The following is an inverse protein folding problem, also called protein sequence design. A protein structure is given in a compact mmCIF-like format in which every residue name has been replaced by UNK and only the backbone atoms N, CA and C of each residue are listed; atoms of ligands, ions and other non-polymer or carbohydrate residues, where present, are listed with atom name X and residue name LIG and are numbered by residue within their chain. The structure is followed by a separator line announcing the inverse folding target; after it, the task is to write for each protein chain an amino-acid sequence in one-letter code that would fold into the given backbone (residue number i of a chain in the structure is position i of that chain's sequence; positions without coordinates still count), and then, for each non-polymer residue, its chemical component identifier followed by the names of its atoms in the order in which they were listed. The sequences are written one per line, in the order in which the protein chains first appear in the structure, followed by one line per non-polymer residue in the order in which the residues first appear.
data_IF_658446904894
#
_entry.id   IF_658446904894
#
_cell.length_a   1.000
_cell.length_b   1.000
_cell.length_c   1.000
_cell.angle_alpha   90.00
_cell.angle_beta   90.00
_cell.angle_gamma   90.00
#
_symmetry.space_group_name_H-M   'P 1'
#
loop_
_entity.id
_entity.type
_entity.pdbx_description
1 polymer ?
#
# COMPACT_ATOMS: atom_id res chain seq x y z
N UNK A 1 -1.77 -18.52 -5.10
CA UNK A 1 -2.07 -18.98 -4.15
C UNK A 1 -3.86 -19.01 -4.04
N UNK A 2 -3.99 -20.23 -4.18
CA UNK A 2 -5.38 -19.83 -3.50
C UNK A 2 -5.94 -19.46 -2.41
N UNK A 3 -6.55 -18.00 -2.75
CA UNK A 3 -7.58 -17.72 -1.37
C UNK A 3 -7.90 -18.63 -0.64
N UNK A 4 -7.97 -19.36 0.61
CA UNK A 4 -8.61 -19.66 1.22
C UNK A 4 -9.29 -18.86 1.98
N UNK A 5 -10.76 -19.00 1.63
CA UNK A 5 -11.48 -18.00 2.05
C UNK A 5 -12.63 -18.47 3.49
N UNK A 6 -11.96 -17.50 4.61
CA UNK A 6 -12.56 -18.37 5.76
C UNK A 6 -13.67 -17.61 5.66
N UNK A 7 -14.67 -17.63 4.56
CA UNK A 7 -16.06 -16.90 5.04
C UNK A 7 -16.98 -17.91 6.15
N UNK A 8 -16.32 -16.98 7.03
CA UNK A 8 -17.33 -17.30 8.47
C UNK A 8 -17.77 -15.85 8.59
N UNK A 9 -18.74 -15.89 8.52
CA UNK A 9 -19.87 -14.98 8.73
C UNK A 9 -19.54 -13.64 9.60
N UNK A 10 -18.77 -13.76 10.55
CA UNK A 10 -17.96 -12.92 11.51
C UNK A 10 -16.80 -12.06 10.47
N UNK A 11 -15.95 -12.72 9.90
CA UNK A 11 -14.91 -12.17 9.19
C UNK A 11 -15.36 -10.80 8.38
N UNK A 12 -16.77 -11.35 7.76
CA UNK A 12 -17.46 -10.52 6.72
C UNK A 12 -17.86 -9.30 7.63
N UNK A 13 -18.46 -9.46 8.66
CA UNK A 13 -19.12 -8.11 9.61
C UNK A 13 -17.47 -7.93 10.23
N UNK A 14 -16.60 -8.38 10.70
CA UNK A 14 -15.81 -7.86 11.28
C UNK A 14 -14.84 -6.63 10.17
N UNK A 15 -14.22 -7.20 8.53
CA UNK A 15 -14.55 -6.62 7.50
C UNK A 15 -14.97 -5.07 7.33
N UNK A 16 -16.27 -5.05 7.10
CA UNK A 16 -17.46 -3.95 7.20
C UNK A 16 -17.16 -3.15 8.26
N UNK A 17 -17.22 -3.49 9.54
CA UNK A 17 -17.03 -2.58 10.58
C UNK A 17 -15.44 -2.04 10.41
N UNK A 18 -14.49 -2.82 9.81
CA UNK A 18 -12.56 -1.86 9.69
C UNK A 18 -13.62 -0.73 8.62
N UNK A 19 -13.66 -1.31 7.57
CA UNK A 19 -14.11 -0.77 6.63
C UNK A 19 -14.66 0.50 6.79
N UNK A 20 -15.79 0.70 7.70
CA UNK A 20 -16.62 1.77 8.19
C UNK A 20 -15.65 3.18 8.83
N UNK A 21 -14.70 2.16 9.73
CA UNK A 21 -14.04 2.81 10.50
C UNK A 21 -13.01 3.90 9.89
N UNK A 22 -12.62 3.27 8.99
CA UNK A 22 -11.76 3.60 7.63
C UNK A 22 -12.08 5.02 6.98
N UNK A 23 -13.46 4.87 6.56
CA UNK A 23 -14.16 5.77 5.83
C UNK A 23 -14.54 7.03 7.31
N UNK A 24 -15.01 6.83 7.78
CA UNK A 24 -15.21 7.85 8.71
C UNK A 24 -14.25 8.38 10.08
N UNK A 25 -12.82 7.94 10.18
CA UNK A 25 -12.51 8.49 10.99
C UNK A 25 -11.09 8.87 10.61
N UNK A 26 -10.89 8.53 8.93
CA UNK A 26 -9.59 9.02 8.38
C UNK A 26 -10.14 9.40 7.32
N UNK A 27 -11.02 9.17 6.14
CA UNK A 27 -11.06 9.25 4.78
C UNK A 27 -12.27 10.92 4.75
N UNK A 28 -12.84 10.57 5.42
CA UNK A 28 -13.95 12.04 5.64
C UNK A 28 -13.04 12.83 5.72
N UNK A 29 -13.30 13.14 7.44
CA UNK A 29 -12.13 14.47 7.61
C UNK A 29 -11.58 14.91 6.93
N UNK A 30 -10.27 14.29 5.91
CA UNK A 30 -9.28 14.51 5.32
C UNK A 30 -9.70 14.95 3.67
N UNK A 31 -10.73 14.47 3.12
CA UNK A 31 -11.90 14.92 2.14
C UNK A 31 -12.29 16.27 2.74
N UNK A 32 -12.66 16.82 3.84
CA UNK A 32 -13.58 18.00 3.92
C UNK A 32 -12.46 18.90 4.01
N UNK A 33 -11.03 18.44 4.51
CA UNK A 33 -9.92 19.47 5.01
C UNK A 33 -9.08 20.30 3.95
N UNK A 34 -9.14 18.85 2.82
CA UNK A 34 -8.65 19.10 1.48
C UNK A 34 -9.15 19.56 0.30
N UNK A 35 -9.65 21.42 -0.09
CA UNK A 35 -9.80 21.15 -1.11
C UNK A 35 -9.90 20.31 -2.25
N UNK A 36 -11.30 20.33 -2.58
CA UNK A 36 -11.37 19.46 -3.93
C UNK A 36 -10.28 19.30 -5.43
N UNK A 37 -10.36 20.67 -6.05
CA UNK A 37 -9.78 21.38 -6.68
C UNK A 37 -8.31 21.17 -7.27
N UNK A 38 -7.90 21.38 -6.12
CA UNK A 38 -6.27 20.92 -6.34
C UNK A 38 -5.71 19.38 -6.40
N UNK A 39 -6.53 19.01 -5.76
CA UNK A 39 -6.32 17.10 -5.38
C UNK A 39 -6.94 16.60 -7.14
N UNK A 40 -8.22 17.51 -7.93
CA UNK A 40 -8.24 16.73 -9.01
C UNK A 40 -7.82 17.06 -10.32
N UNK A 41 -6.78 18.50 -10.32
CA UNK A 41 -5.95 18.82 -10.75
C UNK A 41 -4.88 17.94 -10.89
N UNK A 42 -4.01 17.42 -9.65
CA UNK A 42 -2.95 16.88 -9.85
C UNK A 42 -3.02 15.52 -10.39
N UNK A 43 -4.58 14.72 -9.95
CA UNK A 43 -5.29 13.19 -10.77
C UNK A 43 -5.28 13.49 -12.14
N UNK A 44 -5.81 15.07 -12.61
CA UNK A 44 -5.62 14.91 -13.88
C UNK A 44 -4.25 15.04 -14.74
N UNK A 45 -3.02 15.74 -14.13
CA UNK A 45 -1.97 15.59 -14.64
C UNK A 45 -1.31 14.41 -14.45
N UNK A 46 -1.37 12.95 -13.38
CA UNK A 46 -1.29 12.02 -13.26
C UNK A 46 -1.78 11.17 -14.86
N UNK A 47 -2.85 11.37 -14.74
CA UNK A 47 -3.80 10.49 -16.54
C UNK A 47 -3.11 10.64 -17.56
N UNK A 48 -2.47 12.02 -17.42
CA UNK A 48 -1.25 12.27 -18.66
C UNK A 48 -0.20 12.14 -18.95
N UNK A 49 0.19 10.95 -17.90
CA UNK A 49 1.33 10.95 -18.37
C UNK A 49 1.84 9.16 -18.84
N UNK A 50 3.05 8.98 -19.05
CA UNK A 50 3.26 7.86 -20.53
C UNK A 50 2.40 6.87 -19.71
N UNK A 51 1.43 5.95 -20.46
CA UNK A 51 1.21 4.43 -19.88
C UNK A 51 1.99 4.07 -19.27
N UNK A 52 1.56 2.95 -18.41
CA UNK A 52 2.86 2.01 -17.80
C UNK A 52 3.63 2.68 -16.73
N UNK A 53 4.04 3.88 -16.23
CA UNK A 53 4.40 4.94 -15.46
C UNK A 53 3.49 4.72 -14.45
N UNK A 54 4.12 4.88 -13.28
CA UNK A 54 4.00 4.92 -11.79
C UNK A 54 2.72 5.93 -11.54
N UNK A 55 2.92 7.02 -11.89
CA UNK A 55 1.76 7.86 -12.12
C UNK A 55 0.65 7.99 -12.25
N UNK A 56 0.66 7.24 -14.05
CA UNK A 56 -0.63 6.57 -14.39
C UNK A 56 -1.42 5.65 -14.11
N UNK A 57 -0.24 4.75 -14.16
CA UNK A 57 -0.85 3.36 -12.91
C UNK A 57 -1.57 3.61 -11.53
N UNK A 58 -1.10 4.43 -11.08
CA UNK A 58 -1.90 4.92 -9.58
C UNK A 58 -2.79 5.59 -9.77
N UNK A 59 -3.28 6.32 -10.83
CA UNK A 59 -3.98 7.65 -11.48
C UNK A 59 -4.80 6.37 -11.71
N UNK A 60 -5.24 5.46 -13.06
CA UNK A 60 -6.28 4.33 -12.88
C UNK A 60 -6.27 3.62 -12.28
N UNK A 61 -5.60 3.28 -11.24
CA UNK A 61 -5.95 2.01 -9.58
C UNK A 61 -6.82 3.19 -9.06
N UNK A 62 -6.67 4.75 -8.38
CA UNK A 62 -7.82 5.60 -7.86
C UNK A 62 -9.13 5.45 -8.70
N UNK A 63 -9.05 5.93 -9.76
CA UNK A 63 -10.26 6.13 -10.99
C UNK A 63 -11.18 4.48 -10.49
N UNK A 64 -10.40 3.53 -10.83
CA UNK A 64 -11.11 1.98 -10.46
C UNK A 64 -11.96 2.21 -9.49
N UNK A 65 -11.44 2.31 -7.84
CA UNK A 65 -11.95 2.84 -7.17
C UNK A 65 -12.81 3.28 -6.15
N UNK A 66 -12.79 4.13 -7.29
CA UNK A 66 -13.69 5.67 -7.15
C UNK A 66 -12.82 6.62 -5.70
N UNK A 67 -11.41 6.54 -5.84
CA UNK A 67 -10.56 7.16 -4.88
C UNK A 67 -10.15 8.38 -5.56
N UNK A 68 -9.54 9.38 -4.36
CA UNK A 68 -9.03 10.33 -4.66
C UNK A 68 -7.84 10.52 -4.21
N UNK A 69 -6.92 11.01 -4.74
CA UNK A 69 -5.58 11.49 -3.94
C UNK A 69 -5.05 12.02 -3.08
N UNK A 70 -5.36 11.73 -1.84
CA UNK A 70 -5.98 12.49 -0.54
C UNK A 70 -3.67 12.94 -0.28
N UNK A 71 -3.76 13.67 -0.05
CA UNK A 71 -1.84 14.48 0.64
C UNK A 71 -2.09 13.87 2.03
N UNK A 72 -1.12 13.23 2.45
CA UNK A 72 -0.42 12.45 3.86
C UNK A 72 -0.85 10.93 3.17
N UNK A 73 -1.35 10.35 2.30
CA UNK A 73 -2.11 8.96 1.98
C UNK A 73 -1.01 9.11 0.26
N UNK A 74 -0.35 9.84 -0.50
CA UNK A 74 0.28 9.16 -1.34
C UNK A 74 0.77 8.29 -1.54
N UNK A 75 1.90 8.22 -0.47
CA UNK A 75 2.88 7.33 -0.47
C UNK A 75 2.32 5.60 0.12
N UNK A 76 1.14 5.70 0.95
CA UNK A 76 0.19 4.73 0.93
C UNK A 76 -0.35 4.02 -0.13
N UNK A 77 -1.03 4.90 -1.02
CA UNK A 77 -1.39 4.47 -2.46
C UNK A 77 -0.32 3.93 -3.51
N UNK A 78 0.04 5.25 -3.36
CA UNK A 78 1.75 4.33 -3.93
C UNK A 78 2.03 2.83 -3.57
N UNK A 79 2.13 2.56 -2.12
CA UNK A 79 2.46 1.14 -1.46
C UNK A 79 1.79 0.01 -2.11
N UNK A 80 0.37 0.65 -2.28
CA UNK A 80 -0.60 -0.64 -2.90
C UNK A 80 -0.29 -1.12 -4.12
N UNK A 81 0.19 0.28 -5.19
CA UNK A 81 0.49 0.03 -6.34
C UNK A 81 1.71 -1.13 -6.52
N UNK A 82 2.75 -0.50 -5.83
CA UNK A 82 4.03 -0.71 -5.88
C UNK A 82 4.53 -2.51 -5.38
N UNK A 83 3.98 -2.46 -4.56
CA UNK A 83 3.91 -4.04 -3.46
C UNK A 83 2.44 -4.66 -4.14
N UNK A 84 1.97 -4.25 -4.88
CA UNK A 84 1.02 -5.26 -5.62
C UNK A 84 -0.12 -5.53 -4.22
N UNK A 85 -0.42 -5.33 -3.42
CA UNK A 85 -1.64 -5.46 -2.44
C UNK A 85 -2.79 -4.67 -3.12
N UNK A 86 -3.95 -5.49 -2.82
CA UNK A 86 -5.51 -4.98 -3.41
C UNK A 86 -5.90 -3.76 -2.07
N UNK A 87 -7.24 -3.06 -2.51
CA UNK A 87 -7.79 -2.18 -1.91
C UNK A 87 -8.47 -2.74 -0.70
N UNK A 88 -8.96 -4.20 -0.51
CA UNK A 88 -9.86 -5.07 0.14
C UNK A 88 -9.07 -4.93 1.91
N UNK A 89 -9.89 -5.13 2.49
CA UNK A 89 -9.71 -4.94 3.98
C UNK A 89 -8.75 -5.30 4.75
N UNK A 90 -8.34 -7.11 3.74
CA UNK A 90 -7.67 -7.98 4.47
C UNK A 90 -6.41 -7.56 3.67
N UNK A 91 -6.35 -7.50 2.17
CA UNK A 91 -5.20 -6.70 1.80
C UNK A 91 -4.85 -5.69 2.77
N UNK A 92 -5.28 -4.61 2.57
CA UNK A 92 -5.05 -3.00 3.52
C UNK A 92 -3.98 -4.26 4.83
N UNK A 93 -4.89 -4.73 5.84
CA UNK A 93 -3.77 -5.08 7.04
C UNK A 93 -2.54 -6.30 6.59
N UNK A 94 -2.75 -7.14 5.48
CA UNK A 94 -1.43 -7.44 4.83
C UNK A 94 -0.27 -6.66 4.48
N UNK A 95 -0.68 -5.59 4.11
CA UNK A 95 0.43 -4.22 3.12
C UNK A 95 0.94 -3.93 4.57
N UNK A 96 -0.08 -3.47 5.88
CA UNK A 96 0.14 -2.54 6.81
C UNK A 96 0.98 -3.40 7.33
N UNK A 97 1.00 -4.77 7.65
CA UNK A 97 1.87 -5.61 8.15
C UNK A 97 3.27 -5.99 7.65
N UNK A 98 3.10 -5.91 6.67
CA UNK A 98 4.36 -6.21 5.39
C UNK A 98 5.16 -4.58 6.28
N UNK A 99 4.97 -3.33 5.71
CA UNK A 99 5.53 -2.36 6.23
C UNK A 99 6.05 -2.02 7.57
N UNK A 100 5.37 -2.97 8.23
CA UNK A 100 5.77 -2.23 9.78
C UNK A 100 7.24 -3.36 10.02
N UNK A 101 6.71 -4.86 9.34
CA UNK A 101 8.02 -5.53 8.94
C UNK A 101 8.83 -5.13 8.41
N UNK A 102 8.85 -4.15 7.19
CA UNK A 102 9.74 -3.93 6.73
C UNK A 102 10.78 -2.39 7.09
N UNK A 103 10.00 -1.60 8.20
CA UNK A 103 10.43 -0.99 9.20
C UNK A 103 9.89 0.09 8.95
N UNK A 104 8.73 0.49 7.94
CA UNK A 104 7.99 1.56 7.68
C UNK A 104 7.16 2.36 8.50
N UNK A 105 7.08 3.37 9.00
CA UNK A 105 6.85 3.82 11.02
C UNK A 105 5.23 4.87 10.60
N UNK A 106 5.03 4.98 9.28
CA UNK A 106 3.89 5.97 9.61
C UNK A 106 2.85 5.71 10.50
N UNK A 107 2.30 6.51 11.09
CA UNK A 107 1.20 6.67 12.18
C UNK A 107 -0.30 5.57 11.45
N UNK A 108 -0.60 5.60 10.39
CA UNK A 108 -1.77 5.35 9.89
C UNK A 108 -1.23 3.38 9.51
N UNK A 109 0.18 3.08 9.24
CA UNK A 109 0.39 1.56 9.67
C UNK A 109 -0.57 1.02 10.99
N UNK A 110 0.26 1.64 12.16
CA UNK A 110 -0.80 1.25 13.35
C UNK A 110 -1.96 1.51 13.43
N UNK A 111 -2.61 2.60 13.13
CA UNK A 111 -3.87 2.85 13.13
C UNK A 111 -4.59 1.63 12.20
N UNK A 112 -3.96 1.50 11.02
CA UNK A 112 -4.94 0.01 10.45
C UNK A 112 -5.01 -1.28 11.24
N UNK A 113 -3.41 -1.73 11.51
CA UNK A 113 -3.08 -2.93 12.21
C UNK A 113 -3.61 -2.91 13.28
N UNK A 114 -3.94 -1.74 14.22
CA UNK A 114 -5.03 -2.19 15.48
C UNK A 114 -6.22 -2.93 15.22
N UNK A 115 -6.90 -2.74 13.62
CA UNK A 115 -8.04 -3.70 13.86
C UNK A 115 -7.71 -4.64 13.01
N UNK A 116 -6.80 -5.39 13.39
CA UNK A 116 -5.90 -7.14 13.43
C UNK A 116 -6.65 -7.62 14.80
N UNK A 117 -6.71 -6.59 16.14
CA UNK A 117 -7.35 -7.26 16.83
C UNK A 117 -8.65 -7.93 16.55
N UNK A 118 -9.48 -7.55 16.51
CA UNK A 118 -10.93 -8.07 16.31
C UNK A 118 -10.79 -9.41 15.20
N UNK A 119 -9.54 -9.32 14.33
CA UNK A 119 -9.71 -10.54 13.62
C UNK A 119 -8.56 -11.61 13.82
N UNK A 120 -8.52 -12.42 14.80
CA UNK A 120 -7.53 -13.15 15.27
C UNK A 120 -7.11 -13.90 14.46
N UNK A 121 -8.02 -14.31 13.37
CA UNK A 121 -8.05 -15.33 12.72
C UNK A 121 -7.06 -15.21 11.64
N UNK A 122 -6.57 -14.15 10.79
CA UNK A 122 -5.73 -13.23 10.23
C UNK A 122 -4.73 -13.43 10.72
N UNK A 123 -4.17 -13.40 12.35
CA UNK A 123 -2.79 -13.55 12.55
C UNK A 123 -1.61 -14.10 12.20
N UNK A 124 -1.70 -15.39 11.88
CA UNK A 124 -0.67 -16.06 10.72
C UNK A 124 -0.62 -15.70 9.71
N UNK A 125 -1.34 -15.18 9.38
CA UNK A 125 -1.52 -14.35 7.46
C UNK A 125 -1.11 -13.29 7.92
N UNK A 126 -0.80 -12.19 8.29
CA UNK A 126 -0.42 -10.70 9.28
C UNK A 126 1.19 -11.37 9.30
N UNK A 127 1.76 -12.38 10.37
CA UNK A 127 3.07 -12.73 10.65
C UNK A 127 3.49 -13.00 9.38
N UNK A 128 3.24 -13.69 8.62
CA UNK A 128 3.98 -14.47 6.93
C UNK A 128 3.75 -12.75 6.55
N UNK A 129 3.26 -11.91 6.37
CA UNK A 129 3.41 -10.81 5.56
C UNK A 129 4.43 -9.59 6.24
N UNK A 130 4.05 -9.88 7.58
CA UNK A 130 5.77 -8.95 8.11
C UNK A 130 6.79 -9.68 8.14
N UNK A 131 7.06 -10.69 8.12
CA UNK A 131 8.46 -11.23 7.75
C UNK A 131 9.08 -11.08 6.29
N UNK A 132 7.91 -11.43 5.47
CA UNK A 132 8.11 -10.81 4.11
C UNK A 132 8.77 -9.70 4.13
N UNK A 133 7.93 -8.54 4.78
CA UNK A 133 8.59 -6.85 4.92
C UNK A 133 9.92 -6.91 5.49
N UNK A 134 10.27 -7.84 6.18
CA UNK A 134 11.91 -8.10 6.64
C UNK A 134 12.67 -8.03 6.30
N UNK A 135 12.27 -9.18 5.10
CA UNK A 135 13.33 -10.04 4.60
C UNK A 135 13.49 -9.12 2.56
N UNK A 136 12.23 -8.22 3.02
CA UNK A 136 12.53 -7.58 1.15
C UNK A 136 13.20 -5.87 1.66
N UNK A 137 14.18 -5.28 0.63
CA UNK A 137 14.30 -4.34 0.29
C UNK A 137 13.33 -3.28 1.06
N UNK A 138 14.13 -2.02 1.64
CA UNK A 138 13.48 -0.88 2.20
C UNK A 138 12.79 0.12 1.29
N UNK A 139 10.97 -0.37 1.83
CA UNK A 139 9.86 1.11 0.85
C UNK A 139 10.42 2.39 1.03
N UNK A 140 11.08 2.74 2.30
CA UNK A 140 11.41 4.30 2.67
C UNK A 140 12.12 5.17 1.59
N UNK A 141 12.86 4.54 1.01
CA UNK A 141 13.47 4.79 0.23
C UNK A 141 12.53 5.48 -1.58
N UNK A 142 11.15 4.71 -1.35
CA UNK A 142 9.86 4.99 -2.41
C UNK A 142 9.38 6.00 -1.88
N UNK A 143 9.55 6.93 -2.85
CA UNK A 143 8.83 8.51 -2.89
C UNK A 143 7.90 8.84 -4.19
N UNK A 144 7.22 9.64 -3.89
CA UNK A 144 5.90 9.79 -4.80
C UNK A 144 6.57 10.33 -5.61
N UNK A 145 6.84 11.58 -5.16
CA UNK A 145 7.34 12.74 -6.07
C UNK A 145 8.81 12.12 -7.07
N UNK A 146 9.43 11.72 -6.59
CA UNK A 146 10.18 10.88 -7.66
C UNK A 146 10.00 10.17 -8.71
N UNK A 147 9.48 8.86 -8.41
CA UNK A 147 8.84 8.08 -8.90
C UNK A 147 7.76 8.13 -9.68
N UNK A 148 6.72 9.16 -10.17
CA UNK A 148 6.26 9.43 -10.90
C UNK A 148 6.03 8.55 -12.10
N UNK A 149 7.13 9.07 -12.68
CA UNK A 149 8.07 9.06 -14.48
C UNK A 149 8.42 7.56 -14.77
N UNK A 150 8.96 7.06 -13.41
CA UNK A 150 9.35 5.49 -13.94
C UNK A 150 8.70 4.46 -14.28
N UNK A 151 8.82 3.18 -14.76
CA UNK A 151 7.91 2.57 -15.31
C UNK A 151 7.34 1.83 -13.69
N UNK A 152 6.08 1.19 -13.67
CA UNK A 152 5.41 0.42 -12.81
C UNK A 152 6.45 -0.27 -12.25
N UNK A 153 6.47 -1.90 -13.28
CA UNK A 153 6.74 -2.79 -13.68
C UNK A 153 8.85 -3.01 -13.15
N UNK A 154 9.56 -1.63 -13.72
CA UNK A 154 10.65 -1.80 -13.31
C UNK A 154 11.25 -0.91 -11.54
N UNK A 155 9.71 -0.32 -10.66
CA UNK A 155 9.80 -0.12 -9.68
C UNK A 155 9.18 -1.20 -8.41
N UNK A 156 8.73 -1.87 -8.94
CA UNK A 156 8.09 -2.92 -8.50
C UNK A 156 8.83 -4.47 -8.58
N UNK A 157 10.04 -4.51 -9.48
CA UNK A 157 10.83 -5.42 -9.48
C UNK A 157 11.90 -4.89 -8.57
N UNK A 158 12.32 -3.39 -8.67
CA UNK A 158 13.23 -2.89 -7.42
C UNK A 158 12.99 -3.26 -6.17
N UNK A 159 11.76 -3.39 -5.35
CA UNK A 159 10.86 -3.29 -4.17
C UNK A 159 10.83 -4.77 -3.90
N UNK A 160 10.83 -5.87 -5.08
CA UNK A 160 10.38 -7.33 -4.33
C UNK A 160 11.45 -8.15 -4.28
N UNK A 161 13.05 -7.33 -4.68
CA UNK A 161 13.78 -7.78 -4.33
C UNK A 161 14.35 -8.13 -2.58
N UNK A 162 14.63 -9.63 -2.72
CA UNK A 162 15.06 -9.80 -1.08
C UNK A 162 16.29 -9.14 -0.75
N UNK A 163 16.69 -8.55 0.61
CA UNK A 163 18.02 -8.31 0.96
C UNK A 163 19.02 -9.02 0.89
N UNK A 164 18.97 -10.33 0.84
CA UNK A 164 19.84 -11.18 0.50
C UNK A 164 20.49 -11.05 -0.59
N UNK A 165 19.71 -10.67 -1.88
CA UNK A 165 20.11 -10.77 -3.21
C UNK A 165 20.79 -9.44 -3.54
N UNK A 166 20.37 -8.06 -3.17
CA UNK A 166 20.66 -7.04 -2.89
C UNK A 166 22.45 -6.89 -2.17
N UNK A 167 22.69 -7.42 -0.95
CA UNK A 167 24.13 -7.97 -0.36
C UNK A 167 24.79 -9.01 -1.69
N UNK A 168 24.36 -9.85 -2.08
CA UNK A 168 25.44 -10.29 -3.13
C UNK A 168 25.64 -9.68 -4.14
N UNK A 169 24.72 -8.40 -5.01
CA UNK A 169 25.29 -8.14 -5.84
C UNK A 169 26.08 -7.03 -5.31
N UNK A 170 25.71 -6.06 -4.24
CA UNK A 170 26.62 -5.05 -4.22
C UNK A 170 28.52 -6.13 -3.29
N UNK A 171 28.36 -6.83 -3.14
CA UNK A 171 30.33 -7.83 -2.90
C UNK A 171 30.46 -8.18 -4.56
N UNK A 172 29.93 -8.14 -5.58
CA UNK A 172 30.60 -8.37 -7.03
C UNK A 172 30.76 -6.86 -7.45
N UNK A 173 30.26 -6.05 -6.84
CA UNK A 173 30.86 -4.65 -7.81
C UNK A 173 32.29 -4.16 -6.79
N UNK A 174 32.43 -4.70 -5.47
CA UNK A 174 33.50 -4.27 -4.61
C UNK A 174 34.77 -5.04 -4.97
N UNK A 175 34.75 -6.20 -5.96
CA UNK A 175 35.80 -6.94 -6.46
C UNK A 175 36.54 -6.39 -7.71
#
# INVERSE_FOLDING_TARGET
MKRTTASSSYCVHAGMLIENIKIWLVVKPLQFFYGRKRLDDKLDAMRNLPENSIGYDLAIMLDLHNLRLIPGFRNHDLNHLVLGYGMEWDDELCMQAYQVGNGYREWQCFVFLSSAIIVPTLWPMLWAHFQMGRASVSINELDFETCMMEQTVVVRERFRQCKTNSLKAGLAYAG
#
